data_IF_449301647182
#
_entry.id   IF_449301647182
#
_cell.length_a   1.000
_cell.length_b   1.000
_cell.length_c   1.000
_cell.angle_alpha   90.00
_cell.angle_beta   90.00
_cell.angle_gamma   90.00
#
_symmetry.space_group_name_H-M   'P 1'
#
loop_
_entity.id
_entity.type
_entity.pdbx_description
1 polymer ?
#
# COMPACT_ATOMS: atom_id res chain seq x y z
N UNK A 1 32.69 1.61 6.73
CA UNK A 1 31.90 1.29 5.64
C UNK A 1 30.49 1.64 5.56
N UNK A 2 30.01 2.90 4.59
CA UNK A 2 29.04 3.41 4.02
C UNK A 2 28.09 2.04 2.75
N UNK A 3 26.91 1.56 3.21
CA UNK A 3 26.28 1.04 2.45
C UNK A 3 25.31 2.12 1.80
N UNK A 4 25.38 2.13 0.36
CA UNK A 4 23.94 3.56 -0.26
C UNK A 4 23.91 2.56 -1.63
N UNK A 5 22.81 3.06 -2.16
CA UNK A 5 22.13 3.19 -3.84
C UNK A 5 21.74 1.93 -3.85
N UNK A 6 21.01 1.39 -2.98
CA UNK A 6 20.19 0.11 -3.04
C UNK A 6 19.64 -0.07 -4.27
N UNK A 7 19.07 0.75 -4.78
CA UNK A 7 18.19 0.65 -6.50
C UNK A 7 19.37 0.70 -7.74
N UNK A 8 20.37 0.98 -7.71
CA UNK A 8 20.98 0.61 -8.92
C UNK A 8 20.82 -0.52 -9.20
N UNK A 9 21.19 -1.37 -8.92
CA UNK A 9 21.70 -2.94 -8.83
C UNK A 9 20.67 -3.69 -9.66
N UNK A 10 19.17 -3.27 -9.00
CA UNK A 10 18.22 -3.79 -9.26
C UNK A 10 17.62 -3.36 -10.63
N UNK A 11 17.48 -1.99 -10.69
CA UNK A 11 17.31 -1.40 -12.15
C UNK A 11 18.27 -2.24 -13.18
N UNK A 12 19.64 -1.97 -12.81
CA UNK A 12 20.57 -2.76 -13.93
C UNK A 12 20.33 -4.22 -14.29
N UNK A 13 19.14 -4.87 -13.40
CA UNK A 13 19.17 -6.13 -13.44
C UNK A 13 17.58 -6.07 -14.48
N UNK A 14 17.14 -4.48 -14.64
CA UNK A 14 15.93 -4.87 -15.50
C UNK A 14 14.73 -4.53 -14.04
N UNK A 15 14.91 -4.41 -13.25
CA UNK A 15 13.58 -3.96 -12.20
C UNK A 15 13.26 -2.75 -12.25
N UNK A 16 12.40 -2.23 -11.26
CA UNK A 16 11.65 -0.94 -11.08
C UNK A 16 12.84 -0.49 -10.09
N UNK A 17 13.86 -1.25 -9.61
CA UNK A 17 14.52 -0.30 -8.12
C UNK A 17 13.53 0.10 -6.86
N UNK A 18 11.99 -0.75 -7.32
CA UNK A 18 10.64 -0.47 -6.06
C UNK A 18 10.09 -1.55 -6.02
N UNK A 19 9.15 -1.31 -5.32
CA UNK A 19 9.06 -1.75 -3.85
C UNK A 19 10.20 -2.69 -3.00
N UNK A 20 11.43 -2.24 -2.40
CA UNK A 20 12.84 -3.07 -2.02
C UNK A 20 12.10 -3.24 -0.50
N UNK A 21 10.96 -3.29 0.07
CA UNK A 21 10.45 -3.01 1.71
C UNK A 21 9.95 -4.99 1.60
N UNK A 22 8.85 -5.56 0.53
CA UNK A 22 8.71 -6.67 0.61
C UNK A 22 9.91 -8.48 1.16
N UNK A 23 11.17 -7.93 0.84
CA UNK A 23 12.19 -9.22 1.21
C UNK A 23 12.20 -8.90 2.94
N UNK A 24 12.24 -7.72 3.54
CA UNK A 24 12.69 -7.37 4.68
C UNK A 24 10.77 -8.01 5.53
N UNK A 25 9.93 -7.34 5.02
CA UNK A 25 9.03 -8.12 5.33
C UNK A 25 8.74 -9.85 5.11
N UNK A 26 9.53 -10.36 4.46
CA UNK A 26 9.52 -11.49 4.25
C UNK A 26 10.45 -12.49 5.84
N UNK A 27 11.59 -11.57 5.95
CA UNK A 27 12.39 -11.97 7.01
C UNK A 27 11.76 -11.68 8.26
N UNK A 28 10.66 -10.80 8.50
CA UNK A 28 9.98 -10.31 9.39
C UNK A 28 8.68 -11.55 10.22
N UNK A 29 8.15 -11.68 8.59
CA UNK A 29 7.32 -12.91 9.22
C UNK A 29 7.73 -14.11 9.50
N UNK A 30 9.35 -14.41 9.59
CA UNK A 30 9.67 -15.65 10.30
C UNK A 30 9.36 -15.31 11.94
N UNK A 31 9.49 -14.20 12.53
CA UNK A 31 8.84 -14.18 13.62
C UNK A 31 7.32 -14.22 13.81
N UNK A 32 6.86 -13.55 13.58
CA UNK A 32 5.44 -13.67 13.18
C UNK A 32 4.49 -14.84 13.17
N UNK A 33 5.02 -15.88 12.26
CA UNK A 33 4.67 -17.25 12.16
C UNK A 33 4.78 -17.98 12.94
N UNK A 34 5.78 -17.53 13.63
CA UNK A 34 6.03 -18.09 15.25
C UNK A 34 4.61 -18.04 16.75
N UNK A 35 4.15 -16.83 15.98
CA UNK A 35 3.23 -16.56 16.67
C UNK A 35 1.82 -16.83 16.28
N UNK A 36 1.28 -17.61 15.31
CA UNK A 36 0.46 -18.35 14.24
C UNK A 36 -0.27 -17.19 13.19
N UNK A 37 1.06 -15.53 13.00
CA UNK A 37 0.08 -15.13 12.24
C UNK A 37 0.62 -15.36 10.74
N UNK A 38 0.36 -15.75 10.12
CA UNK A 38 0.28 -15.90 8.44
C UNK A 38 -0.93 -16.76 8.07
N UNK A 39 -1.26 -16.80 6.75
CA UNK A 39 -0.61 -15.63 5.75
C UNK A 39 -0.49 -14.15 6.32
N UNK A 40 0.46 -13.57 6.43
CA UNK A 40 0.37 -11.82 6.14
C UNK A 40 0.47 -10.98 5.32
N UNK A 41 0.03 -10.14 4.93
CA UNK A 41 0.15 -9.13 4.11
C UNK A 41 0.50 -7.77 4.84
N UNK A 42 1.78 -7.07 4.44
CA UNK A 42 1.91 -5.65 5.21
C UNK A 42 1.46 -4.72 4.34
N UNK A 43 1.41 -3.46 5.29
CA UNK A 43 0.60 -2.83 4.65
C UNK A 43 1.38 -1.01 4.84
N UNK A 44 2.56 -0.67 4.26
CA UNK A 44 2.70 0.90 4.09
C UNK A 44 1.93 1.83 4.05
N UNK A 45 1.21 2.96 4.61
CA UNK A 45 0.40 4.13 4.11
C UNK A 45 1.29 5.07 4.36
N UNK A 46 2.07 5.51 3.58
CA UNK A 46 3.14 6.99 3.96
C UNK A 46 2.30 7.58 2.69
N UNK A 47 3.07 8.57 1.73
CA UNK A 47 2.56 9.16 0.81
C UNK A 47 2.01 8.68 -0.49
N UNK A 48 2.67 7.43 -0.82
CA UNK A 48 2.14 5.97 -1.33
C UNK A 48 1.94 5.15 -0.01
N UNK A 49 0.76 4.76 -0.98
CA UNK A 49 0.47 2.99 0.07
C UNK A 49 1.31 2.18 -1.20
N UNK A 50 1.77 1.10 -0.58
CA UNK A 50 2.38 -0.59 -0.75
C UNK A 50 1.93 -1.66 -0.06
N UNK A 51 2.16 -2.51 -0.73
CA UNK A 51 1.45 -3.73 0.18
C UNK A 51 3.18 -4.81 -0.60
N UNK A 52 3.02 -5.50 0.60
CA UNK A 52 3.92 -7.32 0.83
C UNK A 52 2.82 -8.05 1.57
N UNK A 53 2.67 -9.34 0.42
CA UNK A 53 2.10 -10.28 0.67
C UNK A 53 3.10 -11.66 1.62
N UNK A 54 3.17 -11.81 2.37
CA UNK A 54 4.09 -13.42 2.57
C UNK A 54 3.43 -14.14 2.97
N UNK A 55 3.28 -15.36 1.99
CA UNK A 55 2.12 -16.55 1.97
C UNK A 55 3.05 -17.87 1.19
N UNK A 56 2.55 -18.78 1.59
CA UNK A 56 3.15 -20.05 0.61
C UNK A 56 1.92 -20.97 -0.43
N UNK A 57 0.77 -20.53 -0.20
CA UNK A 57 0.02 -21.91 -0.58
C UNK A 57 0.18 -23.13 -1.34
N UNK A 58 0.13 -23.55 -2.05
CA UNK A 58 0.16 -25.25 -1.70
C UNK A 58 1.39 -26.27 -1.81
N UNK A 59 2.72 -25.21 -2.18
CA UNK A 59 4.18 -25.61 -1.77
C UNK A 59 4.81 -25.82 -0.26
N UNK A 60 3.66 -24.90 0.51
CA UNK A 60 4.14 -24.72 2.10
C UNK A 60 5.27 -23.92 2.02
N UNK A 61 6.30 -23.42 0.98
CA UNK A 61 7.57 -22.68 1.06
C UNK A 61 7.17 -21.29 0.66
N UNK A 62 7.18 -20.56 1.90
CA UNK A 62 7.03 -19.11 2.03
C UNK A 62 7.58 -18.21 0.40
N UNK A 63 6.41 -17.66 0.10
CA UNK A 63 6.71 -16.65 -1.02
C UNK A 63 6.10 -15.31 -0.15
N UNK A 64 7.31 -14.38 -1.44
CA UNK A 64 6.29 -13.03 -0.95
C UNK A 64 6.35 -12.02 -2.42
N UNK A 65 5.07 -11.27 -2.41
CA UNK A 65 5.06 -10.32 -3.49
C UNK A 65 4.69 -9.24 -2.89
N UNK A 66 5.03 -8.10 -3.42
CA UNK A 66 4.32 -6.38 -3.23
C UNK A 66 4.78 -5.68 -4.47
N UNK A 67 3.82 -4.85 -4.36
CA UNK A 67 3.44 -3.59 -5.31
C UNK A 67 3.02 -2.03 -4.61
N UNK A 68 3.06 -1.38 -5.15
CA UNK A 68 2.77 0.33 -4.79
C UNK A 68 1.38 0.19 -5.34
N UNK A 69 0.18 0.17 -4.14
CA UNK A 69 -0.96 0.50 -4.35
C UNK A 69 -1.91 1.68 -4.83
N UNK A 70 -1.13 2.55 -4.78
CA UNK A 70 -1.56 4.36 -5.47
C UNK A 70 -1.51 5.17 -4.40
N UNK A 71 -1.67 6.51 -4.49
CA UNK A 71 -1.52 7.68 -4.07
C UNK A 71 -2.50 7.42 -2.38
N UNK A 72 -1.61 7.93 -1.02
CA UNK A 72 -2.17 7.90 0.42
C UNK A 72 -2.16 8.92 0.70
N UNK A 73 -1.36 9.53 1.92
CA UNK A 73 -1.38 10.36 2.38
C UNK A 73 -1.44 11.65 1.64
N UNK A 74 -0.39 12.01 0.54
CA UNK A 74 -0.29 13.03 -0.18
C UNK A 74 -1.23 14.11 -0.48
N UNK A 75 -2.23 13.64 -1.11
CA UNK A 75 -3.09 14.30 -1.48
C UNK A 75 -3.96 15.10 -0.12
N UNK A 76 -4.66 14.34 0.84
CA UNK A 76 -4.74 14.66 1.95
C UNK A 76 -4.04 15.16 2.62
N UNK A 77 -2.77 15.83 2.96
CA UNK A 77 -1.85 16.18 3.76
C UNK A 77 -1.49 17.68 3.15
N UNK A 78 -1.69 17.98 1.70
CA UNK A 78 -1.82 18.68 0.66
C UNK A 78 -2.84 19.51 0.87
N UNK A 79 -4.08 18.87 0.75
CA UNK A 79 -5.86 19.76 1.59
C UNK A 79 -6.02 19.87 2.71
N UNK A 80 -5.03 19.35 3.71
CA UNK A 80 -5.26 19.71 5.04
C UNK A 80 -4.58 21.31 4.79
N UNK A 81 -3.00 21.50 4.49
CA UNK A 81 -2.41 22.42 4.47
C UNK A 81 -3.11 23.43 3.63
N UNK A 82 -3.68 23.26 2.62
CA UNK A 82 -4.42 24.48 1.67
C UNK A 82 -5.45 24.67 2.41
N UNK A 83 -6.37 23.98 2.95
CA UNK A 83 -7.62 24.48 3.45
C UNK A 83 -7.68 25.24 4.58
N UNK A 84 -6.50 24.96 5.87
CA UNK A 84 -7.11 24.30 7.34
C UNK A 84 -5.55 24.74 7.86
N UNK A 85 -4.80 25.18 7.26
CA UNK A 85 -3.28 25.63 7.48
C UNK A 85 -2.89 24.55 8.12
N UNK A 86 -3.06 22.99 8.53
CA UNK A 86 -2.60 21.74 8.88
C UNK A 86 -1.79 21.27 8.07
N UNK A 87 -0.64 20.36 8.90
CA UNK A 87 0.13 19.78 8.06
C UNK A 87 0.05 18.73 7.71
N UNK A 88 -1.15 17.98 8.01
CA UNK A 88 -2.42 16.56 8.12
C UNK A 88 -3.15 16.71 8.59
N UNK A 89 -4.06 15.99 8.73
CA UNK A 89 -4.98 15.38 9.58
C UNK A 89 -5.35 14.96 10.30
N UNK A 90 -4.72 15.10 12.03
CA UNK A 90 -4.74 14.61 12.86
C UNK A 90 -5.81 13.91 13.47
N UNK A 91 -5.84 12.70 13.59
CA UNK A 91 -7.21 11.56 13.65
C UNK A 91 -8.67 11.48 12.88
N UNK A 92 -7.73 12.07 11.68
CA UNK A 92 -9.36 12.38 10.78
C UNK A 92 -10.28 13.64 11.08
N UNK A 93 -9.49 14.39 12.58
CA UNK A 93 -10.45 15.57 12.85
C UNK A 93 -11.26 16.28 11.30
N UNK A 94 -10.66 16.66 10.32
CA UNK A 94 -10.66 17.74 9.82
C UNK A 94 -11.66 17.32 8.67
N UNK A 95 -11.39 15.91 8.30
CA UNK A 95 -12.83 15.35 7.75
C UNK A 95 -13.88 13.93 7.97
N UNK A 96 -13.46 14.65 9.54
CA UNK A 96 -14.98 13.51 10.05
C UNK A 96 -16.22 14.07 9.58
N UNK A 97 -16.64 15.23 9.83
CA UNK A 97 -18.03 15.42 9.40
C UNK A 97 -18.13 16.02 7.36
N UNK A 98 -17.28 15.40 7.22
CA UNK A 98 -17.70 15.48 5.59
C UNK A 98 -18.16 13.95 4.64
N UNK A 99 -18.83 14.48 3.95
CA UNK A 99 -19.14 13.27 3.58
C UNK A 99 -18.50 12.56 1.70
N UNK A 100 -18.65 11.06 1.81
CA UNK A 100 -17.63 10.90 0.84
C UNK A 100 -18.50 10.80 -0.69
N UNK A 101 -18.02 11.73 -1.58
CA UNK A 101 -18.64 12.37 -2.80
C UNK A 101 -18.29 10.72 -3.63
N UNK A 102 -19.05 10.37 -4.42
CA UNK A 102 -18.93 9.50 -5.82
C UNK A 102 -18.35 9.69 -6.73
N UNK A 103 -18.97 10.96 -7.22
CA UNK A 103 -18.37 11.68 -8.59
C UNK A 103 -16.75 11.91 -8.12
N UNK A 104 -16.56 12.25 -7.37
CA UNK A 104 -14.86 12.81 -7.22
C UNK A 104 -14.30 11.20 -6.64
N UNK A 105 -14.77 10.29 -6.25
CA UNK A 105 -14.15 9.38 -6.04
C UNK A 105 -13.62 8.79 -7.31
N UNK A 106 -14.77 8.77 -8.26
CA UNK A 106 -14.55 7.70 -9.69
C UNK A 106 -13.54 9.23 -10.19
N UNK A 107 -13.64 10.52 -10.25
CA UNK A 107 -11.90 11.14 -10.92
C UNK A 107 -11.33 10.86 -10.21
N UNK A 108 -11.40 10.74 -9.10
CA UNK A 108 -9.83 10.38 -8.14
C UNK A 108 -9.10 8.88 -8.81
N UNK A 109 -10.27 8.27 -9.15
CA UNK A 109 -9.76 6.81 -9.36
C UNK A 109 -9.07 7.03 -11.06
N UNK A 110 -10.18 7.19 -12.23
CA UNK A 110 -9.73 7.46 -12.98
C UNK A 110 -8.30 8.22 -13.98
N UNK A 111 -8.34 9.76 -12.71
CA UNK A 111 -7.10 10.70 -13.34
C UNK A 111 -5.96 10.80 -12.54
N UNK A 112 -6.36 10.36 -10.86
CA UNK A 112 -5.25 10.31 -10.03
C UNK A 112 -3.66 10.20 -10.19
N UNK A 113 -3.76 8.77 -11.16
CA UNK A 113 -3.06 8.05 -11.45
C UNK A 113 -2.50 7.85 -13.09
N UNK A 114 -2.56 8.41 -13.51
CA UNK A 114 -2.40 8.46 -14.97
C UNK A 114 -1.02 8.54 -15.59
N UNK A 115 -0.36 7.64 -16.03
CA UNK A 115 0.93 7.47 -16.48
C UNK A 115 1.35 8.23 -17.53
N UNK A 116 2.61 8.52 -18.01
CA UNK A 116 2.76 9.15 -19.40
C UNK A 116 2.21 8.44 -19.76
N UNK A 117 2.42 7.33 -20.85
CA UNK A 117 1.82 6.74 -21.36
C UNK A 117 0.12 6.06 -21.71
N UNK A 118 -0.63 6.85 -20.37
CA UNK A 118 -2.10 7.26 -20.99
C UNK A 118 -2.93 6.02 -19.97
N UNK A 119 -2.04 4.95 -19.95
CA UNK A 119 -2.30 4.22 -18.63
C UNK A 119 -2.77 4.28 -17.01
N UNK A 120 -4.10 4.06 -16.66
CA UNK A 120 -3.95 4.10 -15.10
C UNK A 120 -3.28 3.03 -14.18
N UNK A 121 -2.36 4.06 -13.84
CA UNK A 121 -1.16 2.92 -12.81
C UNK A 121 -1.99 2.13 -11.62
N UNK A 122 -3.43 2.53 -11.11
CA UNK A 122 -4.67 1.65 -10.48
C UNK A 122 -4.43 0.44 -11.10
N UNK A 123 -4.85 0.74 -12.70
CA UNK A 123 -4.85 -0.81 -13.42
C UNK A 123 -4.11 -1.68 -13.51
N UNK A 124 -3.06 -0.98 -13.72
CA UNK A 124 -1.25 -1.92 -14.28
C UNK A 124 -1.42 -2.98 -13.34
N UNK A 125 -0.82 -4.06 -14.38
CA UNK A 125 -0.78 -5.78 -13.19
C UNK A 125 0.77 -5.27 -12.66
N UNK A 126 1.04 -5.63 -11.68
CA UNK A 126 2.04 -5.97 -10.89
C UNK A 126 3.65 -6.92 -11.65
N UNK A 127 4.50 -6.21 -11.86
CA UNK A 127 5.80 -5.34 -10.61
C UNK A 127 5.14 -3.94 -11.33
N UNK A 128 4.95 -3.48 -10.55
CA UNK A 128 4.65 -1.89 -10.28
C UNK A 128 4.88 -0.83 -9.35
N UNK A 129 5.86 0.02 -9.73
CA UNK A 129 6.10 0.76 -8.83
C UNK A 129 5.68 2.69 -8.62
N UNK A 130 5.79 3.43 -7.43
CA UNK A 130 4.95 4.82 -8.03
C UNK A 130 6.06 5.71 -8.39
N UNK A 131 5.35 7.08 -9.11
CA UNK A 131 6.26 7.97 -9.81
C UNK A 131 5.37 8.89 -9.41
N UNK A 132 6.15 10.27 -10.20
CA UNK A 132 5.26 11.38 -10.08
C UNK A 132 3.90 11.39 -10.94
N UNK A 133 3.82 11.00 -11.89
CA UNK A 133 2.29 10.74 -12.07
C UNK A 133 1.13 10.52 -11.12
N UNK A 134 1.72 9.95 -9.74
CA UNK A 134 0.22 9.73 -8.64
C UNK A 134 -0.28 10.80 -8.55
N UNK A 135 -0.02 12.42 -8.79
CA UNK A 135 0.18 13.43 -8.26
C UNK A 135 -0.78 14.29 -8.97
N UNK A 136 -0.52 14.28 -9.74
CA UNK A 136 -1.61 14.58 -10.97
C UNK A 136 -2.74 16.09 -10.52
N UNK A 137 -3.74 15.23 -10.20
CA UNK A 137 -4.75 15.98 -9.08
C UNK A 137 -4.54 17.36 -8.46
N UNK A 138 -3.43 17.16 -7.93
CA UNK A 138 -3.04 17.92 -6.41
C UNK A 138 -3.62 19.52 -6.62
N UNK A 139 -3.75 20.15 -7.63
CA UNK A 139 -3.89 21.30 -8.10
C UNK A 139 -5.78 21.52 -8.71
N UNK A 140 -6.12 20.71 -9.22
CA UNK A 140 -7.38 20.23 -9.31
C UNK A 140 -8.37 19.94 -7.88
N UNK A 141 -8.02 19.19 -7.25
CA UNK A 141 -8.73 18.99 -5.49
C UNK A 141 -9.04 20.29 -5.33
N UNK A 142 -7.68 21.42 -5.06
CA UNK A 142 -7.74 22.38 -4.36
C UNK A 142 -9.00 22.98 -4.88
N UNK A 143 -9.51 23.58 -6.14
CA UNK A 143 -10.70 23.78 -6.82
C UNK A 143 -12.07 23.21 -7.07
N UNK A 144 -12.02 21.56 -6.40
CA UNK A 144 -13.16 21.22 -7.10
C UNK A 144 -14.25 21.44 -6.60
N UNK A 145 -15.56 21.68 -6.29
CA UNK A 145 -16.88 22.29 -6.64
C UNK A 145 -17.41 21.51 -5.52
N UNK A 146 -17.05 21.29 -4.45
CA UNK A 146 -17.88 20.59 -2.97
C UNK A 146 -17.00 21.32 -2.26
N UNK A 147 -18.14 20.78 -1.01
CA UNK A 147 -16.97 21.52 0.80
C UNK A 147 -16.14 21.00 0.43
N UNK A 148 -14.68 21.91 1.18
CA UNK A 148 -13.45 20.73 1.63
C UNK A 148 -13.54 19.69 2.41
N UNK A 149 -14.53 19.80 3.54
CA UNK A 149 -14.66 18.74 4.18
C UNK A 149 -15.09 17.49 3.14
N UNK A 150 -15.69 17.38 2.21
CA UNK A 150 -16.03 16.41 1.48
C UNK A 150 -14.96 16.17 0.49
N UNK A 151 -14.59 17.00 -0.11
CA UNK A 151 -13.39 16.78 -0.78
C UNK A 151 -12.02 15.94 -0.17
N UNK A 152 -11.69 16.52 1.63
CA UNK A 152 -10.63 16.07 2.41
C UNK A 152 -11.22 14.44 2.55
N UNK A 153 -12.93 14.90 2.91
CA UNK A 153 -13.42 13.04 3.42
C UNK A 153 -12.98 12.26 2.00
N UNK A 154 -13.67 12.32 0.77
CA UNK A 154 -13.57 11.65 0.01
C UNK A 154 -11.86 11.07 -0.21
N UNK A 155 -10.55 11.94 0.02
CA UNK A 155 -9.60 12.07 -0.23
C UNK A 155 -9.13 10.50 0.51
N UNK A 156 -9.30 10.82 1.73
CA UNK A 156 -9.19 10.22 2.40
C UNK A 156 -9.29 8.44 2.34
N UNK A 157 -10.95 8.34 2.22
CA UNK A 157 -11.66 7.10 1.52
C UNK A 157 -10.78 6.62 0.21
N UNK A 158 -10.62 7.57 -0.40
CA UNK A 158 -9.57 7.11 -1.72
C UNK A 158 -8.42 6.26 -1.39
N UNK A 159 -7.71 6.60 -0.65
CA UNK A 159 -6.70 6.21 0.13
C UNK A 159 -6.52 4.94 0.85
N UNK A 160 -7.91 4.71 1.11
CA UNK A 160 -8.13 2.94 1.81
C UNK A 160 -8.61 2.18 0.80
N UNK A 161 -9.31 3.10 -0.42
CA UNK A 161 -9.79 2.68 -1.87
C UNK A 161 -8.65 1.51 -2.44
N UNK A 162 -7.64 2.68 -2.65
CA UNK A 162 -6.64 2.31 -3.99
C UNK A 162 -5.84 0.94 -3.19
N UNK A 163 -5.81 0.37 -1.62
CA UNK A 163 -5.17 -0.56 -1.19
C UNK A 163 -5.87 -1.52 -1.09
N UNK A 164 -7.22 -1.34 -0.58
CA UNK A 164 -8.40 -2.39 -0.90
C UNK A 164 -8.24 -2.87 -2.52
N UNK A 165 -8.26 -2.00 -3.65
CA UNK A 165 -8.50 -2.53 -4.88
C UNK A 165 -7.31 -3.05 -5.24
N UNK A 166 -6.29 -2.61 -4.65
CA UNK A 166 -4.45 -3.58 -4.88
C UNK A 166 -4.87 -4.84 -4.62
N UNK A 167 -5.42 -5.47 -3.59
CA UNK A 167 -5.66 -6.45 -2.85
C UNK A 167 -5.96 -7.32 -4.27
N UNK A 168 -6.64 -7.69 -5.30
CA UNK A 168 -6.90 -8.01 -6.72
C UNK A 168 -6.31 -8.12 -7.05
N UNK A 169 -4.92 -7.99 -7.29
CA UNK A 169 -3.70 -8.28 -8.18
C UNK A 169 -2.59 -8.97 -7.09
N UNK A 170 -3.37 -9.99 -6.24
CA UNK A 170 -2.16 -11.02 -5.26
C UNK A 170 -2.46 -12.07 -6.28
N UNK A 171 -1.45 -13.25 -5.92
CA UNK A 171 -1.47 -14.04 -7.19
C UNK A 171 -2.63 -15.18 -6.47
N UNK A 172 -2.92 -15.67 -7.14
CA UNK A 172 -4.37 -16.79 -6.90
C UNK A 172 -3.83 -17.53 -6.57
N UNK A 173 -2.71 -18.35 -7.22
CA UNK A 173 -1.54 -19.30 -6.32
C UNK A 173 -1.52 -19.33 -4.72
N UNK A 174 -0.99 -18.13 -4.58
CA UNK A 174 -0.70 -17.80 -2.83
C UNK A 174 -1.87 -17.65 -2.13
N UNK A 175 -1.87 -18.25 -0.57
CA UNK A 175 -3.49 -18.19 0.22
C UNK A 175 -3.68 -16.32 0.42
N UNK A 176 -4.76 -16.29 0.55
CA UNK A 176 -5.38 -14.88 1.02
C UNK A 176 -4.80 -14.69 2.26
N UNK A 177 -4.06 -13.34 2.37
CA UNK A 177 -3.79 -13.01 4.22
C UNK A 177 -4.90 -13.01 4.99
N UNK A 178 -5.13 -13.74 5.75
CA UNK A 178 -5.22 -13.66 7.04
C UNK A 178 -5.31 -12.76 8.09
N UNK A 179 -3.73 -12.36 8.12
CA UNK A 179 -3.64 -10.52 9.21
C UNK A 179 -2.57 -9.79 7.94
N UNK A 180 -3.69 -8.77 8.49
CA UNK A 180 -3.31 -7.29 7.77
C UNK A 180 -2.64 -6.30 8.75
N UNK A 181 -1.43 -6.26 8.45
CA UNK A 181 -0.67 -5.60 9.48
C UNK A 181 -0.30 -4.27 9.06
N UNK A 182 -0.54 -2.97 9.40
CA UNK A 182 -0.53 -1.74 9.11
C UNK A 182 0.39 -1.20 9.51
N UNK A 183 1.51 -0.06 9.40
CA UNK A 183 1.54 0.69 9.21
C UNK A 183 2.27 1.91 8.49
N UNK A 184 2.85 3.35 9.13
CA UNK A 184 3.00 4.53 8.79
C UNK A 184 2.15 5.00 8.91
N UNK A 185 2.35 6.21 8.85
CA UNK A 185 1.58 7.74 9.32
C UNK A 185 0.12 7.45 8.98
N UNK A 186 -0.15 7.54 7.73
CA UNK A 186 -1.23 7.34 7.47
C UNK A 186 -2.59 6.69 7.90
N UNK A 187 -2.13 5.45 8.38
CA UNK A 187 -3.21 4.35 8.78
C UNK A 187 -2.89 4.69 10.90
N UNK A 188 -2.56 5.95 11.08
CA UNK A 188 -2.66 6.46 12.28
C UNK A 188 -4.05 7.28 12.32
N UNK A 189 -5.04 7.69 10.81
CA UNK A 189 -5.96 8.58 11.01
C UNK A 189 -6.99 7.13 11.06
N UNK A 190 -8.12 7.35 12.12
CA UNK A 190 -9.37 6.67 11.90
C UNK A 190 -10.27 6.28 11.03
N UNK A 191 -10.32 7.17 10.78
CA UNK A 191 -11.11 7.36 9.24
C UNK A 191 -10.69 6.47 8.46
N UNK A 192 -9.33 6.42 7.63
CA UNK A 192 -8.93 5.80 6.61
C UNK A 192 -8.82 4.25 7.33
N UNK A 193 -8.57 3.74 8.20
CA UNK A 193 -8.30 2.63 8.58
C UNK A 193 -9.82 1.74 8.94
N UNK A 194 -10.81 2.98 9.03
CA UNK A 194 -12.18 2.17 9.65
C UNK A 194 -12.58 2.08 8.18
N UNK A 195 -12.71 2.61 7.06
CA UNK A 195 -12.65 2.96 5.15
C UNK A 195 -12.00 1.36 5.16
N UNK A 196 -10.92 0.87 5.46
CA UNK A 196 -10.52 -0.25 4.71
C UNK A 196 -11.50 -1.37 5.59
N UNK A 197 -11.72 -1.04 6.71
CA UNK A 197 -12.36 -2.71 7.00
C UNK A 197 -13.58 -2.70 6.56
N UNK A 198 -14.42 -1.62 6.31
CA UNK A 198 -15.75 -1.80 5.55
C UNK A 198 -15.51 -2.21 4.17
N UNK A 199 -14.06 -1.33 3.25
CA UNK A 199 -14.19 -2.24 1.85
C UNK A 199 -14.26 -3.55 2.02
N UNK A 200 -13.29 -4.44 3.00
CA UNK A 200 -13.01 -6.06 3.58
C UNK A 200 -14.16 -6.34 3.76
N UNK A 201 -15.35 -5.80 4.80
CA UNK A 201 -16.22 -6.13 5.17
C UNK A 201 -17.72 -6.23 4.07
N UNK A 202 -17.60 -5.31 3.19
CA UNK A 202 -18.39 -5.08 2.19
C UNK A 202 -19.59 -4.62 2.35
N UNK A 203 -19.11 -3.49 3.48
CA UNK A 203 -19.83 -2.28 3.72
C UNK A 203 -19.44 -0.08 3.16
N UNK A 204 -18.42 -0.34 2.52
CA UNK A 204 -17.71 0.24 1.86
C UNK A 204 -18.42 1.03 0.38
N UNK A 205 -18.08 1.88 0.35
CA UNK A 205 -18.90 2.68 -1.29
C UNK A 205 -17.68 2.07 -1.99
N UNK A 206 -18.49 1.44 -3.43
CA UNK A 206 -17.98 1.14 -4.56
C UNK A 206 -18.58 2.03 -5.57
N UNK A 207 -16.85 2.03 -5.93
CA UNK A 207 -17.64 2.43 -8.03
C UNK A 207 -18.65 1.20 -8.19
N UNK A 208 -19.40 1.72 -9.21
CA UNK A 208 -20.45 0.38 -9.92
C UNK A 208 -19.12 -0.85 -10.82
N UNK A 209 -18.28 -0.07 -11.58
CA UNK A 209 -17.37 -0.93 -12.28
C UNK A 209 -16.39 -1.90 -11.47
N UNK A 210 -16.34 -1.50 -10.22
CA UNK A 210 -15.45 -2.14 -8.58
C UNK A 210 -16.09 -3.31 -8.13
N UNK A 211 -17.50 -3.28 -8.53
CA UNK A 211 -18.12 -4.20 -7.89
C UNK A 211 -17.94 -5.67 -8.00
N UNK A 212 -17.67 -5.78 -9.13
CA UNK A 212 -16.89 -7.60 -9.19
C UNK A 212 -15.50 -7.84 -8.96
N UNK A 213 -15.12 -7.04 -8.99
CA UNK A 213 -13.52 -7.13 -8.67
C UNK A 213 -13.83 -7.15 -7.11
N UNK A 214 -14.17 -6.42 -6.04
CA UNK A 214 -14.07 -6.20 -4.79
C UNK A 214 -14.57 -7.48 -4.18
N UNK A 215 -15.86 -7.79 -5.11
CA UNK A 215 -16.92 -9.47 -4.63
C UNK A 215 -15.67 -10.79 -4.84
N UNK A 216 -14.91 -10.67 -5.69
CA UNK A 216 -13.77 -11.40 -6.12
C UNK A 216 -12.55 -10.99 -5.20
N UNK A 217 -12.26 -10.30 -4.69
CA UNK A 217 -11.39 -10.03 -3.44
C UNK A 217 -12.14 -10.75 -2.26
N UNK A 218 -13.07 -10.26 -1.72
CA UNK A 218 -13.89 -11.03 -0.74
C UNK A 218 -13.97 -12.62 -0.68
N UNK A 219 -14.56 -12.81 -1.30
CA UNK A 219 -14.23 -13.96 -2.17
C UNK A 219 -13.23 -15.15 -1.51
N UNK A 220 -12.04 -14.45 -1.98
CA UNK A 220 -10.86 -14.97 -1.77
C UNK A 220 -10.36 -15.50 0.17
N UNK A 221 -11.49 -14.90 0.73
CA UNK A 221 -10.82 -14.77 2.64
C UNK A 221 -11.88 -16.42 2.51
N UNK A 222 -12.87 -17.38 1.72
CA UNK A 222 -13.69 -18.13 1.76
C UNK A 222 -14.38 -18.54 3.24
N UNK A 223 -15.09 -17.61 3.70
CA UNK A 223 -15.35 -17.50 4.83
C UNK A 223 -14.70 -17.58 6.03
N UNK A 224 -13.64 -17.44 6.01
CA UNK A 224 -12.80 -17.44 7.14
C UNK A 224 -12.45 -15.90 7.33
N UNK A 225 -11.85 -15.74 8.98
CA UNK A 225 -12.34 -14.59 9.74
C UNK A 225 -10.21 -14.31 9.23
N UNK A 226 -10.61 -12.61 9.25
CA UNK A 226 -9.87 -12.19 9.25
C UNK A 226 -9.30 -11.04 10.39
N UNK A 227 -7.76 -10.71 10.68
CA UNK A 227 -7.35 -9.81 11.21
C UNK A 227 -6.64 -8.53 10.73
N UNK A 228 -6.88 -7.44 11.09
CA UNK A 228 -6.28 -5.76 10.51
C UNK A 228 -6.12 -5.22 12.06
N UNK A 229 -4.30 -4.91 12.18
CA UNK A 229 -4.29 -4.12 13.23
C UNK A 229 -2.83 -3.40 12.70
N UNK A 230 -2.63 -2.44 13.74
CA UNK A 230 -0.99 -1.63 13.26
C UNK A 230 -0.04 -2.46 14.06
N UNK A 231 1.07 -2.58 13.17
CA UNK A 231 2.57 -3.46 13.21
C UNK A 231 2.59 -3.34 14.90
N UNK A 232 2.58 -1.92 15.47
CA UNK A 232 2.87 -1.11 17.16
C UNK A 232 2.12 -2.46 17.46
N UNK A 233 0.73 -2.75 17.90
CA UNK A 233 0.03 -3.62 18.43
C UNK A 233 0.62 -4.84 18.67
N UNK A 234 1.69 -5.41 17.98
CA UNK A 234 2.25 -6.51 17.99
C UNK A 234 3.57 -6.42 18.53
N UNK A 235 3.93 -5.16 19.06
CA UNK A 235 5.35 -4.28 19.96
C UNK A 235 6.42 -4.67 18.63
N UNK A 236 6.16 -4.48 17.16
CA UNK A 236 6.98 -3.91 15.97
C UNK A 236 6.65 -2.34 15.91
N UNK A 237 7.34 -1.72 16.51
CA UNK A 237 7.46 0.09 15.77
C UNK A 237 7.25 0.12 14.63
N UNK A 238 5.81 0.51 13.89
CA UNK A 238 5.53 0.93 12.99
C UNK A 238 6.21 2.56 12.37
N UNK A 239 6.95 3.72 13.11
CA UNK A 239 7.97 4.40 13.18
C UNK A 239 8.79 4.00 12.49
N UNK A 240 9.47 2.74 13.15
CA UNK A 240 11.62 2.60 12.74
C UNK A 240 11.19 1.68 11.61
N UNK A 241 10.46 1.06 10.53
CA UNK A 241 10.26 0.15 10.07
C UNK A 241 10.81 0.52 8.63
N UNK A 242 11.17 1.72 8.62
CA UNK A 242 12.16 2.29 6.72
C UNK A 242 13.75 1.61 7.89
N UNK A 243 13.75 2.81 8.77
CA UNK A 243 15.30 2.31 9.10
C UNK A 243 15.84 0.55 9.19
N UNK A 244 14.76 0.12 10.09
CA UNK A 244 14.62 -1.37 10.00
C UNK A 244 14.62 -1.81 8.27
N UNK A 245 14.12 -1.95 7.48
CA UNK A 245 14.53 -2.12 5.83
C UNK A 245 15.95 -1.55 5.50
N UNK A 246 16.22 -0.18 6.14
CA UNK A 246 17.76 -0.06 5.24
C UNK A 246 18.88 -0.72 5.80
N UNK A 247 18.71 -0.89 7.49
CA UNK A 247 19.80 -2.37 8.30
C UNK A 247 19.87 -3.39 7.54
N UNK A 248 18.33 -4.29 6.99
CA UNK A 248 17.91 -5.39 6.67
C UNK A 248 19.00 -5.36 5.46
N UNK A 249 18.48 -4.63 4.34
CA UNK A 249 19.27 -3.92 3.00
C UNK A 249 20.84 -4.49 3.43
N UNK A 250 21.50 -3.33 4.42
CA UNK A 250 22.38 -3.11 4.49
C UNK A 250 23.49 -4.25 5.29
N UNK A 251 22.69 -5.30 5.74
CA UNK A 251 22.97 -6.71 6.32
C UNK A 251 23.32 -7.80 5.34
N UNK A 252 22.24 -7.56 4.17
CA UNK A 252 22.17 -8.24 3.13
C UNK A 252 23.29 -8.39 2.42
N UNK A 253 23.54 -7.02 1.80
CA UNK A 253 24.77 -6.92 1.47
C UNK A 253 25.99 -6.97 1.57
N UNK A 254 26.14 -6.95 3.09
CA UNK A 254 27.41 -7.14 3.78
C UNK A 254 27.64 -9.37 3.94
N UNK A 255 26.38 -9.54 4.39
CA UNK A 255 26.11 -10.65 3.75
C UNK A 255 26.42 -12.08 2.18
N UNK A 256 26.45 -10.80 1.43
CA UNK A 256 26.74 -11.30 -0.14
C UNK A 256 24.87 -11.98 -0.48
N UNK A 257 24.16 -11.13 0.14
CA UNK A 257 22.60 -11.96 0.33
C UNK A 257 21.92 -11.23 -0.86
N UNK A 258 21.24 -11.97 -2.15
CA UNK A 258 19.82 -10.62 -2.22
C UNK A 258 18.97 -10.51 -1.48
N UNK A 259 18.51 -9.19 -2.18
CA UNK A 259 17.09 -8.47 -1.65
C UNK A 259 16.30 -8.17 -2.34
N UNK A 260 16.29 -8.05 -3.63
CA UNK A 260 15.33 -7.63 -4.90
C UNK A 260 15.30 -9.04 -5.69
N UNK A 261 14.10 -9.64 -6.03
CA UNK A 261 13.18 -10.43 -6.49
C UNK A 261 12.56 -10.06 -7.78
N UNK A 262 12.60 -11.08 -8.79
CA UNK A 262 11.87 -11.30 -9.76
C UNK A 262 10.00 -10.59 -9.71
N UNK A 263 9.71 -11.40 -9.16
CA UNK A 263 8.22 -11.32 -8.31
C UNK A 263 7.86 -10.12 -7.06
N UNK A 264 8.89 -9.37 -7.17
CA UNK A 264 8.85 -7.81 -6.53
C UNK A 264 9.13 -6.40 -7.11
N UNK A 265 10.13 -6.67 -8.16
CA UNK A 265 10.81 -5.35 -9.01
C UNK A 265 10.78 -5.56 -10.03
N UNK A 266 9.80 -6.76 -10.88
CA UNK A 266 10.27 -7.55 -12.18
C UNK A 266 11.70 -7.27 -12.95
N UNK A 267 12.78 -7.34 -11.85
CA UNK A 267 14.20 -7.53 -12.03
C UNK A 267 14.34 -9.28 -13.06
N UNK A 268 15.20 -9.27 -13.87
CA UNK A 268 15.47 -10.80 -14.41
C UNK A 268 16.05 -11.76 -13.31
N UNK A 269 16.38 -11.35 -12.69
CA UNK A 269 17.33 -12.09 -11.02
C UNK A 269 17.49 -10.72 -10.47
N UNK A 270 16.95 -11.50 -8.93
CA UNK A 270 17.67 -10.94 -7.38
C UNK A 270 18.96 -10.86 -7.41
N UNK A 271 18.84 -9.59 -6.99
CA UNK A 271 20.42 -8.37 -6.88
C UNK A 271 20.86 -8.36 -5.13
N UNK A 272 22.16 -8.35 -5.02
CA UNK A 272 22.95 -7.98 -3.79
C UNK A 272 23.24 -6.54 -4.19
N UNK A 273 22.05 -5.71 -3.20
CA UNK A 273 22.08 -4.11 -3.66
C UNK A 273 22.85 -3.47 -2.44
N UNK A 274 23.90 -2.73 -2.76
CA UNK A 274 24.75 -1.60 -1.93
C UNK A 274 25.59 -0.88 -2.48
#
# INVERSE_FOLDING_TARGET
>A
PVVYDFRSDDIFNGGEGAPLAPVHNLHLSYALSRRGMFPVCFINGGNTANLALVSSGATLRKKVCGYDCGPFNHYADMLAKAFYGADFDEDGKLAAGGHINSMLLKDLYDEAAVTADGDNFLDIVPPKSSGPHLYRMAERLKNYPLAEQDILRTVEYFAAYTVFMGLRFLPKELDFPRYFLMFGGGWRNPLIYRDFISLLTGRGLLLPEHIAAAENIRKRFRGEKFFAAMLDDYGISGQYTEARIMADMARCFLEGKKFTAPEITGCRKGAVCG
#
